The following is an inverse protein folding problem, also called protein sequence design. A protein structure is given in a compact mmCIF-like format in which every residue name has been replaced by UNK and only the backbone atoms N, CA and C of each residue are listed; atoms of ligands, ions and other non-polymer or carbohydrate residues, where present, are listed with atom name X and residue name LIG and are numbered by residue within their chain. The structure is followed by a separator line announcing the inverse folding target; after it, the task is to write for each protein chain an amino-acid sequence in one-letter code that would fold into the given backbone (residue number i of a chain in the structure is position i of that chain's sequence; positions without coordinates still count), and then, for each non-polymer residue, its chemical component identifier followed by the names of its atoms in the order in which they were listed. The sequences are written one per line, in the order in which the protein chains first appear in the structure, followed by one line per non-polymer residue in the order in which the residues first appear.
data_IF_938353983836
#
_entry.id   IF_938353983836
#
_cell.length_a   1.000
_cell.length_b   1.000
_cell.length_c   1.000
_cell.angle_alpha   90.00
_cell.angle_beta   90.00
_cell.angle_gamma   90.00
#
_symmetry.space_group_name_H-M   'P 1'
#
loop_
_entity.id
_entity.type
_entity.pdbx_description
1 polymer ?
#
# COMPACT_ATOMS: atom_id res chain seq x y z
N UNK A 1 2.37 -22.60 -25.86
CA UNK A 1 0.87 -22.37 -26.24
C UNK A 1 0.77 -21.24 -24.80
N UNK A 2 0.78 -19.96 -24.95
CA UNK A 2 0.28 -18.93 -23.39
C UNK A 2 -1.25 -18.13 -23.81
N UNK A 3 -1.82 -18.96 -23.02
CA UNK A 3 -2.95 -18.76 -22.99
C UNK A 3 -2.92 -17.33 -21.69
N UNK A 4 -4.22 -16.59 -21.84
CA UNK A 4 -4.04 -15.48 -20.79
C UNK A 4 -4.93 -16.37 -19.64
N UNK A 5 -3.61 -16.13 -18.95
CA UNK A 5 -4.20 -16.26 -17.37
C UNK A 5 -4.98 -15.72 -17.02
N UNK A 6 -6.68 -15.61 -17.32
CA UNK A 6 -7.55 -14.55 -17.19
C UNK A 6 -9.20 -14.58 -16.90
N UNK A 7 -9.19 -16.22 -17.96
CA UNK A 7 -10.94 -16.26 -18.09
C UNK A 7 -11.44 -17.89 -17.60
N UNK A 8 -10.73 -18.06 -16.62
CA UNK A 8 -11.49 -19.37 -15.62
C UNK A 8 -12.31 -18.84 -14.99
N UNK A 9 -13.28 -19.19 -14.63
CA UNK A 9 -14.84 -19.29 -14.23
C UNK A 9 -14.10 -19.63 -12.52
N UNK A 10 -13.18 -19.96 -12.29
CA UNK A 10 -12.38 -19.90 -10.75
C UNK A 10 -11.70 -18.36 -10.88
N UNK A 11 -11.30 -17.77 -11.97
CA UNK A 11 -10.85 -16.02 -11.43
C UNK A 11 -11.98 -15.63 -11.76
N UNK A 12 -12.94 -15.67 -12.06
CA UNK A 12 -14.20 -14.70 -12.11
C UNK A 12 -14.89 -14.95 -11.10
N UNK A 13 -15.17 -15.90 -10.31
CA UNK A 13 -15.21 -15.73 -8.87
C UNK A 13 -14.67 -15.45 -8.07
N UNK A 14 -13.26 -15.11 -7.98
CA UNK A 14 -11.83 -14.87 -7.62
C UNK A 14 -12.17 -13.08 -7.40
N UNK A 15 -12.46 -12.66 -9.07
CA UNK A 15 -12.66 -11.36 -9.01
C UNK A 15 -13.88 -10.61 -8.43
N UNK A 16 -15.09 -11.29 -8.65
CA UNK A 16 -16.72 -10.99 -7.75
C UNK A 16 -16.40 -10.61 -6.46
N UNK A 17 -15.63 -12.02 -5.71
CA UNK A 17 -15.66 -11.88 -4.18
C UNK A 17 -14.66 -10.84 -3.99
N UNK A 18 -13.79 -10.81 -4.36
CA UNK A 18 -12.79 -9.27 -3.99
C UNK A 18 -13.12 -8.00 -4.39
N UNK A 19 -13.88 -7.81 -5.49
CA UNK A 19 -14.56 -6.84 -5.43
C UNK A 19 -15.74 -6.74 -4.39
N UNK A 20 -16.50 -7.73 -3.97
CA UNK A 20 -17.57 -7.79 -2.93
C UNK A 20 -16.64 -7.22 -1.56
N UNK A 21 -15.57 -7.76 -1.34
CA UNK A 21 -15.09 -7.29 0.13
C UNK A 21 -14.43 -6.05 -0.13
N UNK A 22 -13.92 -5.61 -1.03
CA UNK A 22 -13.43 -4.17 -1.66
C UNK A 22 -14.36 -3.38 -0.82
N UNK A 23 -15.68 -3.50 -1.66
CA UNK A 23 -16.64 -2.45 -1.79
C UNK A 23 -17.58 -2.73 -0.42
N UNK A 24 -16.99 -3.60 0.79
CA UNK A 24 -17.85 -3.64 1.85
C UNK A 24 -16.68 -3.05 2.83
N UNK A 25 -15.38 -3.15 2.91
CA UNK A 25 -14.18 -2.45 3.47
C UNK A 25 -14.53 -0.93 3.00
N UNK A 26 -14.73 -0.46 1.84
CA UNK A 26 -14.75 1.10 1.25
C UNK A 26 -15.88 1.70 2.10
N UNK A 27 -17.12 0.61 2.34
CA UNK A 27 -18.00 1.70 2.68
C UNK A 27 -17.93 1.55 4.57
N UNK A 28 -17.26 0.65 4.85
CA UNK A 28 -16.90 0.36 6.09
C UNK A 28 -16.31 1.46 6.81
N UNK A 29 -15.12 1.69 6.00
CA UNK A 29 -14.07 3.07 5.87
C UNK A 29 -14.55 4.20 6.14
N UNK A 30 -16.07 4.63 4.88
CA UNK A 30 -16.72 5.51 4.80
C UNK A 30 -17.74 5.88 6.35
N UNK A 31 -18.10 4.37 6.47
CA UNK A 31 -19.05 5.25 8.25
C UNK A 31 -18.20 5.29 8.87
N UNK A 32 -16.91 4.91 8.99
CA UNK A 32 -15.96 5.01 10.54
C UNK A 32 -15.06 6.54 10.39
N UNK A 33 -15.36 7.22 8.96
CA UNK A 33 -14.10 8.14 8.27
C UNK A 33 -15.71 9.84 8.85
N UNK A 34 -14.88 10.10 10.13
CA UNK A 34 -15.18 11.46 10.11
C UNK A 34 -15.44 12.48 9.11
N UNK A 35 -14.69 12.46 8.09
CA UNK A 35 -14.17 13.40 6.74
C UNK A 35 -15.37 12.69 5.41
N UNK A 36 -15.78 13.46 4.66
CA UNK A 36 -16.75 13.20 3.44
C UNK A 36 -15.62 12.88 2.22
N UNK A 37 -14.60 11.40 2.91
CA UNK A 37 -13.79 10.96 1.71
C UNK A 37 -14.80 10.59 0.61
N UNK A 38 -14.15 11.11 -1.10
CA UNK A 38 -14.63 10.20 -2.67
C UNK A 38 -13.93 9.08 -2.25
N UNK A 39 -14.75 8.12 -3.02
CA UNK A 39 -14.77 6.57 -3.11
C UNK A 39 -13.47 6.75 -3.51
N UNK A 40 -12.79 7.36 -4.62
CA UNK A 40 -11.32 7.39 -5.42
C UNK A 40 -10.72 7.18 -4.48
N UNK A 41 -10.58 8.11 -3.19
CA UNK A 41 -9.49 8.81 -2.46
C UNK A 41 -9.55 6.87 -1.11
N UNK A 42 -10.43 6.69 -0.94
CA UNK A 42 -10.64 6.03 -0.06
C UNK A 42 -10.09 4.35 -0.69
N UNK A 43 -10.34 4.14 -1.85
CA UNK A 43 -9.84 2.76 -3.07
C UNK A 43 -8.18 3.62 -3.20
N UNK A 44 -7.46 4.60 -3.21
CA UNK A 44 -6.33 4.89 -2.84
C UNK A 44 -5.77 4.51 -2.01
N UNK A 45 -6.60 5.18 -0.60
CA UNK A 45 -5.79 4.87 1.00
C UNK A 45 -5.89 3.06 0.69
N UNK A 46 -6.76 2.56 0.50
CA UNK A 46 -6.75 0.70 0.56
C UNK A 46 -5.81 0.48 0.02
N UNK A 47 -5.11 0.94 -1.25
CA UNK A 47 -4.75 0.39 -2.25
C UNK A 47 -2.89 0.76 -1.42
N UNK A 48 -3.00 1.43 -0.84
CA UNK A 48 -1.41 2.35 -0.48
C UNK A 48 -1.40 1.32 0.88
N UNK A 49 -2.28 0.76 2.02
CA UNK A 49 -2.51 -0.03 2.72
C UNK A 49 -2.02 -1.04 2.70
N UNK A 50 -2.01 -1.99 1.28
CA UNK A 50 -1.97 -2.92 0.82
C UNK A 50 -0.53 -3.19 0.49
N UNK A 51 0.27 -1.86 -0.32
CA UNK A 51 1.48 -2.10 -0.22
C UNK A 51 2.33 -1.71 0.43
N UNK A 52 2.15 -0.94 1.08
CA UNK A 52 3.02 0.02 2.56
C UNK A 52 2.77 -0.30 3.73
N UNK A 53 1.79 -1.62 4.53
CA UNK A 53 1.08 -1.78 5.25
C UNK A 53 1.35 -0.89 6.76
N UNK A 54 0.64 0.75 5.66
CA UNK A 54 0.42 1.65 7.18
C UNK A 54 -0.32 1.64 7.62
N UNK A 55 -0.75 2.75 8.65
CA UNK A 55 -1.70 2.45 9.79
C UNK A 55 -3.12 3.72 8.91
N UNK A 56 -3.91 2.55 8.45
CA UNK A 56 -5.00 3.63 7.55
C UNK A 56 -5.70 4.48 8.80
N UNK A 57 -5.89 4.09 9.58
CA UNK A 57 -6.71 5.11 11.01
C UNK A 57 -6.21 6.31 10.76
N UNK A 58 -5.12 6.69 10.86
CA UNK A 58 -4.33 8.12 11.16
C UNK A 58 -4.48 8.25 9.97
N UNK A 59 -4.37 8.04 8.87
CA UNK A 59 -4.26 8.66 7.84
C UNK A 59 -5.80 8.69 7.20
N UNK A 60 -6.88 8.31 7.66
CA UNK A 60 -7.90 9.03 7.05
C UNK A 60 -8.34 10.06 8.05
N UNK A 61 -8.16 10.38 8.95
CA UNK A 61 -8.33 11.57 9.69
C UNK A 61 -7.41 12.21 9.45
N UNK A 62 -6.16 11.75 9.65
CA UNK A 62 -4.92 13.15 9.25
C UNK A 62 -4.37 12.61 8.24
N UNK A 63 -4.27 13.22 6.40
CA UNK A 63 -3.37 12.80 5.63
C UNK A 63 -2.33 12.91 5.54
N UNK A 64 -1.81 14.42 5.93
CA UNK A 64 -1.11 15.04 6.03
C UNK A 64 0.23 15.10 6.74
N UNK A 65 0.12 14.68 7.94
CA UNK A 65 0.57 14.32 9.02
C UNK A 65 1.54 13.06 9.55
N UNK A 66 1.21 12.35 8.42
CA UNK A 66 2.41 10.49 8.20
C UNK A 66 3.16 11.02 7.58
N UNK A 67 4.35 11.67 7.77
CA UNK A 67 6.07 11.32 7.14
C UNK A 67 6.02 9.61 6.82
N UNK A 68 6.61 9.88 5.57
CA UNK A 68 7.03 8.48 5.23
C UNK A 68 8.05 7.60 5.60
N UNK A 69 7.50 6.48 6.38
CA UNK A 69 8.17 5.75 7.27
C UNK A 69 9.58 5.89 6.59
N UNK A 70 10.86 6.32 6.67
CA UNK A 70 11.76 6.20 5.49
C UNK A 70 12.35 4.80 5.95
N UNK A 71 12.69 4.22 4.77
CA UNK A 71 13.38 2.88 4.95
C UNK A 71 14.84 3.17 5.11
N UNK A 72 15.07 2.83 6.06
CA UNK A 72 16.84 2.51 6.76
C UNK A 72 17.41 2.07 5.80
N UNK A 73 18.41 2.53 4.88
CA UNK A 73 19.15 1.50 3.95
C UNK A 73 19.98 0.02 4.67
N UNK A 74 19.23 -0.93 4.89
CA UNK A 74 19.54 -2.14 5.44
C UNK A 74 20.74 -3.13 4.51
N UNK A 75 21.21 -2.03 3.81
CA UNK A 75 22.33 -2.45 2.69
C UNK A 75 23.57 -2.90 3.83
N UNK A 76 23.85 -4.38 3.75
CA UNK A 76 24.84 -4.96 4.48
C UNK A 76 26.19 -4.40 3.81
N UNK A 77 27.23 -4.16 4.92
CA UNK A 77 28.29 -3.56 4.59
C UNK A 77 28.85 -4.69 3.46
N UNK A 78 29.59 -4.36 2.65
CA UNK A 78 30.38 -5.49 1.61
C UNK A 78 31.96 -5.63 2.03
N UNK A 79 32.25 -6.76 1.97
CA UNK A 79 33.70 -6.72 2.47
C UNK A 79 34.72 -5.98 1.42
N UNK A 80 34.18 -5.42 0.58
CA UNK A 80 34.99 -4.54 -0.64
C UNK A 80 34.54 -2.92 -0.33
N UNK A 81 35.68 -1.67 0.22
CA UNK A 81 35.25 -0.18 0.38
C UNK A 81 34.87 0.02 -0.99
N UNK A 82 34.22 0.89 -1.27
CA UNK A 82 34.08 2.07 -2.81
C UNK A 82 33.83 1.84 -3.53
N UNK A 83 32.86 0.26 -4.03
CA UNK A 83 32.46 0.13 -5.03
C UNK A 83 30.63 -0.41 -5.05
N UNK A 84 29.85 0.35 -5.74
CA UNK A 84 28.46 0.35 -5.54
C UNK A 84 27.83 0.45 -4.42
N UNK A 85 28.49 0.57 -3.44
CA UNK A 85 27.68 1.33 -1.78
C UNK A 85 27.08 2.41 -2.14
N UNK A 86 25.82 3.41 -2.04
CA UNK A 86 25.76 4.64 -1.72
C UNK A 86 25.85 4.82 0.21
N UNK A 87 27.16 5.95 0.12
CA UNK A 87 27.65 6.70 0.89
C UNK A 87 26.45 7.17 2.48
N UNK A 88 26.51 6.45 3.38
CA UNK A 88 25.94 6.84 4.49
C UNK A 88 26.26 7.98 4.89
N UNK A 89 25.89 9.05 4.51
CA UNK A 89 25.76 10.74 5.24
C UNK A 89 25.70 10.39 6.58
N UNK A 90 26.72 10.23 7.39
CA UNK A 90 26.78 10.15 8.90
C UNK A 90 26.15 11.29 9.06
N UNK A 91 25.16 11.91 9.69
CA UNK A 91 25.08 13.26 10.01
C UNK A 91 25.28 13.66 11.37
N UNK A 92 26.40 13.97 11.72
CA UNK A 92 26.63 15.11 12.93
C UNK A 92 25.92 16.00 13.16
#
# INVERSE_FOLDING_TARGET
MKTFVGTSENALYIQICTALIAMLLIKYLKFKSRFNWSLSNLVAFLRWNLFTYRNLWEWIDRPFDVLPVKAEPVQYLLPFKGIGQHQLKTET
#
